data_IF_772499221979
#
_entry.id   IF_772499221979
#
_cell.length_a   1.000
_cell.length_b   1.000
_cell.length_c   1.000
_cell.angle_alpha   90.00
_cell.angle_beta   90.00
_cell.angle_gamma   90.00
#
_symmetry.space_group_name_H-M   'P 1'
#
loop_
_entity.id
_entity.type
_entity.pdbx_description
1 polymer ?
#
# COMPACT_ATOMS: atom_id res chain seq x y z
N UNK A 1 8.93 -16.07 30.45
CA UNK A 1 7.88 -15.91 30.08
C UNK A 1 7.93 -14.43 29.64
N UNK A 2 8.29 -14.47 27.74
CA UNK A 2 8.27 -13.18 27.19
C UNK A 2 7.34 -12.75 26.50
N UNK A 3 6.75 -11.77 27.00
CA UNK A 3 5.43 -11.42 26.18
C UNK A 3 5.85 -11.20 24.49
N UNK A 4 6.36 -11.63 23.36
CA UNK A 4 5.83 -11.16 22.33
C UNK A 4 4.67 -10.39 22.07
N UNK A 5 5.17 -9.38 22.84
CA UNK A 5 4.39 -8.04 22.09
C UNK A 5 4.60 -7.97 20.37
N UNK A 6 4.59 -8.84 19.86
CA UNK A 6 4.21 -8.58 18.01
C UNK A 6 2.63 -7.49 18.01
N UNK A 7 2.83 -6.08 17.97
CA UNK A 7 2.11 -5.19 17.57
C UNK A 7 1.52 -5.77 16.70
N UNK A 8 0.18 -6.56 16.43
CA UNK A 8 -0.31 -6.94 15.49
C UNK A 8 -1.10 -6.43 14.41
N UNK A 9 -0.41 -4.90 14.50
CA UNK A 9 -0.21 -4.07 13.18
C UNK A 9 -2.04 -4.38 12.14
N UNK A 10 -2.75 -4.57 12.20
CA UNK A 10 -3.91 -5.08 11.12
C UNK A 10 -3.74 -4.19 10.06
N UNK A 11 -3.14 -5.49 9.14
CA UNK A 11 -2.89 -4.91 7.63
C UNK A 11 -3.86 -4.91 6.72
N UNK A 12 -4.38 -3.53 6.40
CA UNK A 12 -5.44 -3.38 5.82
C UNK A 12 -5.09 -3.19 3.81
N UNK A 13 -5.99 -3.69 3.35
CA UNK A 13 -5.83 -3.61 2.00
C UNK A 13 -5.48 -2.15 1.40
N UNK A 14 -4.52 -1.86 0.56
CA UNK A 14 -4.39 -0.94 -0.26
C UNK A 14 -4.19 -1.03 -1.66
N UNK A 15 -5.13 0.45 -2.59
CA UNK A 15 -4.60 0.43 -4.03
C UNK A 15 -3.65 1.30 -4.05
N UNK A 16 -2.25 1.39 -5.25
CA UNK A 16 -1.27 2.26 -5.03
C UNK A 16 -1.51 2.37 -6.91
N UNK A 17 -1.63 3.31 -7.56
CA UNK A 17 -1.63 3.84 -8.55
C UNK A 17 -1.09 4.29 -9.02
N UNK A 18 0.19 4.49 -9.74
CA UNK A 18 1.53 4.86 -10.10
C UNK A 18 1.85 5.31 -11.51
N UNK A 19 2.98 4.98 -12.50
CA UNK A 19 3.05 5.85 -13.60
C UNK A 19 3.82 4.38 -13.44
N UNK A 20 4.23 3.56 -14.89
CA UNK A 20 5.63 2.82 -15.27
C UNK A 20 6.39 3.24 -16.00
N UNK A 21 7.37 2.58 -16.07
CA UNK A 21 8.86 3.03 -17.26
C UNK A 21 8.10 3.34 -18.60
N UNK A 22 6.97 3.25 -18.76
CA UNK A 22 6.57 3.71 -19.95
C UNK A 22 5.39 5.08 -19.78
N UNK A 23 5.50 5.45 -18.57
CA UNK A 23 4.23 6.76 -18.32
C UNK A 23 3.32 6.19 -18.18
N UNK A 24 2.91 4.91 -18.51
CA UNK A 24 1.27 4.09 -18.60
C UNK A 24 0.79 4.42 -16.76
N UNK A 25 -0.02 4.51 -16.85
CA UNK A 25 -0.96 4.73 -15.62
C UNK A 25 -1.45 2.83 -14.80
N UNK A 26 -0.73 2.13 -13.75
CA UNK A 26 -1.00 1.31 -13.45
C UNK A 26 -1.45 1.43 -12.08
N UNK A 27 -2.10 0.42 -11.40
CA UNK A 27 -2.52 -0.05 -10.13
C UNK A 27 -1.75 -1.56 -9.62
N UNK A 28 -1.68 -1.01 -7.94
CA UNK A 28 -1.35 -2.18 -7.76
C UNK A 28 -1.82 -2.24 -6.46
N UNK A 29 -2.78 -3.73 -5.95
CA UNK A 29 -3.03 -4.01 -4.49
C UNK A 29 -2.02 -4.75 -3.32
N UNK A 30 -1.74 -4.01 -2.42
CA UNK A 30 -1.02 -4.35 -1.30
C UNK A 30 -1.36 -4.55 -0.27
N UNK A 31 -1.23 -5.73 1.03
CA UNK A 31 -1.54 -5.30 2.18
C UNK A 31 -0.56 -3.96 3.43
N UNK A 32 -1.27 -3.30 3.98
CA UNK A 32 -0.09 -2.53 4.70
C UNK A 32 -0.71 -1.66 6.05
N UNK A 33 0.05 -1.94 6.96
CA UNK A 33 -0.45 -1.55 8.01
C UNK A 33 -0.68 0.33 8.33
N UNK A 34 -0.57 1.15 7.29
CA UNK A 34 -0.11 2.17 7.00
C UNK A 34 0.09 2.94 5.77
N UNK A 35 -0.52 3.98 5.20
CA UNK A 35 -0.30 4.62 3.89
C UNK A 35 1.10 4.28 3.26
N UNK A 36 2.14 5.09 4.47
CA UNK A 36 3.80 4.83 4.36
C UNK A 36 4.32 3.68 4.19
N UNK A 37 3.82 2.65 5.05
CA UNK A 37 4.28 1.09 4.45
C UNK A 37 4.07 1.13 3.46
N UNK A 38 2.09 0.80 3.03
CA UNK A 38 2.23 0.81 1.26
C UNK A 38 3.15 1.39 0.21
N UNK A 39 3.77 2.73 0.69
CA UNK A 39 4.13 3.64 -0.32
C UNK A 39 5.74 2.70 -0.50
N UNK A 40 6.06 2.06 0.75
CA UNK A 40 7.70 1.67 0.71
C UNK A 40 7.37 0.22 0.41
N UNK A 41 6.31 -0.64 0.24
CA UNK A 41 6.36 -1.47 -0.21
C UNK A 41 5.64 -1.60 -1.76
N UNK A 42 5.26 -0.80 -2.32
CA UNK A 42 5.45 -0.30 -3.65
C UNK A 42 6.74 0.08 -4.51
N UNK A 43 7.63 0.88 -3.16
CA UNK A 43 9.21 0.90 -4.08
C UNK A 43 9.46 0.09 -3.86
N UNK A 44 9.73 -1.26 -3.19
CA UNK A 44 10.02 -2.20 -3.18
C UNK A 44 10.13 -3.52 -4.24
N UNK A 45 8.83 -3.48 -4.53
CA UNK A 45 8.03 -4.31 -5.93
C UNK A 45 8.51 -3.50 -6.95
N UNK A 46 8.31 -2.41 -7.15
CA UNK A 46 8.83 -1.64 -8.26
C UNK A 46 10.08 -0.81 -8.21
N UNK A 47 11.03 -1.49 -8.78
CA UNK A 47 12.24 -0.34 -8.41
C UNK A 47 12.07 0.81 -8.91
N UNK A 48 11.58 1.28 -9.83
CA UNK A 48 11.59 2.53 -10.66
C UNK A 48 10.88 3.54 -9.68
N UNK A 49 9.97 3.04 -8.75
CA UNK A 49 9.18 4.11 -8.21
C UNK A 49 10.04 4.50 -7.13
N UNK A 50 11.25 3.93 -6.78
CA UNK A 50 12.60 3.91 -5.56
C UNK A 50 12.91 4.97 -6.08
N UNK A 51 13.47 5.31 -7.83
CA UNK A 51 14.34 6.02 -8.27
C UNK A 51 13.15 7.87 -8.40
N UNK A 52 11.88 7.11 -8.54
CA UNK A 52 11.15 8.40 -8.98
C UNK A 52 9.91 8.24 -7.80
N UNK A 53 9.79 8.57 -6.77
CA UNK A 53 8.92 8.43 -5.76
C UNK A 53 7.79 9.40 -6.15
N UNK A 54 7.91 10.28 -7.30
CA UNK A 54 6.73 11.11 -7.50
C UNK A 54 5.57 10.52 -8.60
N UNK A 55 6.34 9.24 -8.63
CA UNK A 55 5.09 8.92 -9.92
C UNK A 55 4.13 7.62 -9.09
N UNK A 56 3.85 7.81 -8.48
CA UNK A 56 2.69 7.65 -7.31
C UNK A 56 1.64 8.57 -7.12
N UNK A 57 1.21 8.60 -7.93
CA UNK A 57 -0.07 9.55 -8.21
C UNK A 57 -1.29 9.29 -6.65
N UNK A 58 -1.56 8.07 -6.56
CA UNK A 58 -2.47 7.46 -5.22
C UNK A 58 -2.13 6.64 -4.50
N UNK A 59 -2.49 6.72 -3.21
CA UNK A 59 -2.18 5.37 -2.71
C UNK A 59 -3.85 5.41 -1.66
N UNK A 60 -4.85 4.61 -1.32
CA UNK A 60 -6.05 4.50 -1.02
C UNK A 60 -6.32 3.21 -0.33
N UNK A 61 -6.38 3.39 0.82
CA UNK A 61 -6.97 2.48 2.04
C UNK A 61 -8.43 2.10 1.73
N UNK A 62 -8.07 0.78 1.30
CA UNK A 62 -9.94 -0.16 1.59
C UNK A 62 -9.87 -0.61 2.88
N UNK A 63 -10.72 0.51 3.81
CA UNK A 63 -11.39 0.45 4.82
C UNK A 63 -12.75 -0.37 4.78
N UNK A 64 -12.56 -2.14 4.87
CA UNK A 64 -13.88 -2.58 5.05
C UNK A 64 -14.48 -1.78 5.70
N UNK A 65 -15.51 -0.98 4.98
CA UNK A 65 -17.13 -1.03 5.98
C UNK A 65 -18.07 -1.84 5.71
N UNK A 66 -17.65 -2.94 6.98
CA UNK A 66 -18.24 -3.74 7.25
C UNK A 66 -19.55 -3.32 7.65
N UNK A 67 -20.01 -2.64 7.44
CA UNK A 67 -21.44 -1.48 7.72
C UNK A 67 -22.68 -0.97 7.15
N UNK A 68 -22.77 -2.23 6.09
CA UNK A 68 -23.45 -2.51 5.40
C UNK A 68 -24.59 -4.02 5.20
N UNK A 69 -25.25 -4.15 6.29
CA UNK A 69 -26.29 -5.31 6.15
C UNK A 69 -27.40 -4.62 5.88
N UNK A 70 -28.19 -5.13 5.19
CA UNK A 70 -29.45 -4.31 4.84
C UNK A 70 -30.43 -4.36 6.22
#
# INVERSE_FOLDING_TARGET
>A
MAPLSATHRQRKAYSIRYRNERHTLAECCLYAASHEEARHLAMELYPHLRHHPNQIDLIWCHEHNSTQRP
#
